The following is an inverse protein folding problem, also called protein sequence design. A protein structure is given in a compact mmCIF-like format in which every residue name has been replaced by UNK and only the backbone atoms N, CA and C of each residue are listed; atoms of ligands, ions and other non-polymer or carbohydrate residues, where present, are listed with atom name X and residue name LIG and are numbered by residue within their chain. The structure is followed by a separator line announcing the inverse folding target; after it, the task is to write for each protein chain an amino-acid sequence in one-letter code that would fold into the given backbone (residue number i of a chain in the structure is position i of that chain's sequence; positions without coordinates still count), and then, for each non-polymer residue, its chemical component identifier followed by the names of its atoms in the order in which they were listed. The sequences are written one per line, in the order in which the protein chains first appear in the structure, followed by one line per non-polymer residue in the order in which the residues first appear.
data_IF_625163396593
#
_entry.id   IF_625163396593
#
_cell.length_a   1.000
_cell.length_b   1.000
_cell.length_c   1.000
_cell.angle_alpha   90.00
_cell.angle_beta   90.00
_cell.angle_gamma   90.00
#
_symmetry.space_group_name_H-M   'P 1'
#
loop_
_entity.id
_entity.type
_entity.pdbx_description
1 polymer ?
#
# COMPACT_ATOMS: atom_id res chain seq x y z
N UNK A 1 -12.49 25.12 22.32
CA UNK A 1 -11.18 25.08 21.65
C UNK A 1 -11.09 26.66 22.03
N UNK A 2 -9.77 26.74 21.99
CA UNK A 2 -9.57 28.56 22.97
C UNK A 2 -9.84 28.91 20.68
N UNK A 3 -10.36 30.50 21.08
CA UNK A 3 -10.32 31.16 20.00
C UNK A 3 -9.19 31.43 19.36
N UNK A 4 -7.88 31.11 19.37
CA UNK A 4 -6.92 31.33 19.11
C UNK A 4 -6.53 30.93 17.85
N UNK A 5 -7.44 29.59 17.38
CA UNK A 5 -7.02 28.23 16.55
C UNK A 5 -8.60 28.48 15.48
N UNK A 6 -9.11 29.15 15.74
CA UNK A 6 -10.79 29.41 15.15
C UNK A 6 -10.21 29.06 12.95
N UNK A 7 -9.27 29.95 12.96
CA UNK A 7 -8.53 30.05 11.77
C UNK A 7 -8.51 28.74 11.50
N UNK A 8 -7.59 27.91 12.52
CA UNK A 8 -6.69 26.80 11.92
C UNK A 8 -7.50 25.52 11.67
N UNK A 9 -8.88 26.32 12.16
CA UNK A 9 -10.18 25.10 12.42
C UNK A 9 -10.46 24.86 10.94
N UNK A 10 -11.05 26.38 10.60
CA UNK A 10 -11.50 26.74 9.36
C UNK A 10 -10.95 26.04 7.99
N UNK A 11 -9.88 26.62 8.43
CA UNK A 11 -9.13 26.20 6.82
C UNK A 11 -9.00 24.12 7.08
N UNK A 12 -9.02 23.59 8.62
CA UNK A 12 -8.79 22.32 8.37
C UNK A 12 -10.28 21.82 7.78
N UNK A 13 -11.08 22.61 8.37
CA UNK A 13 -12.47 21.90 7.81
C UNK A 13 -12.65 22.02 6.28
N UNK A 14 -12.04 22.70 5.98
CA UNK A 14 -11.80 23.26 3.86
C UNK A 14 -11.23 22.17 3.47
N UNK A 15 -9.76 21.86 4.01
CA UNK A 15 -8.65 20.92 3.71
C UNK A 15 -9.64 19.47 3.80
N UNK A 16 -10.54 18.79 4.78
CA UNK A 16 -11.16 17.80 4.71
C UNK A 16 -12.48 18.06 4.06
N UNK A 17 -12.75 18.65 3.44
CA UNK A 17 -14.05 19.13 2.65
C UNK A 17 -13.71 18.26 0.78
N UNK A 18 -12.02 19.21 0.66
CA UNK A 18 -11.51 18.87 -0.84
C UNK A 18 -11.26 17.25 -0.42
N UNK A 19 -10.62 17.11 0.24
CA UNK A 19 -10.35 15.28 0.57
C UNK A 19 -11.51 14.55 0.50
N UNK A 20 -12.64 14.97 1.06
CA UNK A 20 -13.74 13.98 0.93
C UNK A 20 -14.22 14.01 -0.66
N UNK A 21 -14.00 15.20 -1.45
CA UNK A 21 -14.72 15.37 -2.42
C UNK A 21 -14.20 14.42 -3.83
N UNK A 22 -12.17 14.30 -3.64
CA UNK A 22 -11.43 13.91 -4.27
C UNK A 22 -11.68 12.11 -3.85
N UNK A 23 -11.37 12.20 -2.78
CA UNK A 23 -11.38 10.62 -2.25
C UNK A 23 -12.35 9.93 -2.40
N UNK A 24 -13.84 10.28 -2.69
CA UNK A 24 -15.30 10.22 -2.93
C UNK A 24 -15.11 9.87 -4.62
N UNK A 25 -14.16 10.83 -5.47
CA UNK A 25 -14.77 10.68 -6.79
C UNK A 25 -13.59 9.60 -7.11
N UNK A 26 -12.69 9.52 -6.56
CA UNK A 26 -11.70 8.40 -6.85
C UNK A 26 -12.58 7.06 -6.62
N UNK A 27 -13.48 6.77 -5.86
CA UNK A 27 -14.02 5.68 -4.87
C UNK A 27 -15.17 5.45 -5.95
N UNK A 28 -15.72 6.25 -6.22
CA UNK A 28 -17.07 6.39 -7.18
C UNK A 28 -16.89 6.17 -8.63
N UNK A 29 -15.24 6.18 -9.12
CA UNK A 29 -15.25 6.06 -10.70
C UNK A 29 -14.49 4.46 -10.74
N UNK A 30 -13.95 3.99 -9.33
CA UNK A 30 -13.55 2.58 -9.06
C UNK A 30 -14.82 2.08 -8.98
N UNK A 31 -15.66 2.46 -8.40
CA UNK A 31 -16.94 1.20 -8.69
C UNK A 31 -17.81 1.60 -9.64
N UNK A 32 -17.52 2.42 -10.91
CA UNK A 32 -18.12 2.33 -12.44
C UNK A 32 -19.51 3.48 -11.64
N UNK A 33 -19.39 3.93 -10.63
CA UNK A 33 -20.62 4.75 -10.57
C UNK A 33 -20.22 6.20 -10.82
N UNK A 34 -21.46 7.48 -11.23
CA UNK A 34 -21.09 8.74 -11.88
C UNK A 34 -20.03 9.27 -10.59
N UNK A 35 -19.26 9.90 -11.32
CA UNK A 35 -18.67 11.07 -10.27
C UNK A 35 -18.93 12.30 -9.83
N UNK A 36 -20.45 12.89 -10.82
CA UNK A 36 -20.51 14.08 -10.44
C UNK A 36 -21.48 14.37 -9.34
N UNK A 37 -21.99 13.58 -8.55
CA UNK A 37 -22.55 13.25 -7.41
C UNK A 37 -21.70 12.19 -6.50
N UNK A 38 -20.11 11.91 -6.52
CA UNK A 38 -19.54 11.08 -6.18
C UNK A 38 -19.98 11.17 -4.53
N UNK A 39 -20.10 11.98 -3.48
CA UNK A 39 -20.33 12.74 -2.14
C UNK A 39 -22.02 11.10 -1.73
N UNK A 40 -22.28 12.34 -2.61
CA UNK A 40 -23.87 11.65 -2.11
C UNK A 40 -24.29 10.11 -2.60
N UNK A 41 -23.28 9.87 -3.78
CA UNK A 41 -23.15 7.99 -4.17
C UNK A 41 -22.91 7.35 -3.04
N UNK A 42 -21.30 8.42 -2.94
CA UNK A 42 -20.61 7.20 -1.67
C UNK A 42 -21.58 7.12 -1.00
N UNK A 43 -22.15 7.86 0.37
CA UNK A 43 -23.12 7.62 1.05
C UNK A 43 -24.04 7.20 0.89
N UNK A 44 -24.81 7.26 0.33
CA UNK A 44 -25.92 6.22 -0.26
C UNK A 44 -25.24 4.80 -0.38
N UNK A 45 -24.67 4.63 -0.92
CA UNK A 45 -23.79 3.45 -0.94
C UNK A 45 -23.49 2.48 0.22
N UNK A 46 -22.89 3.50 1.13
CA UNK A 46 -22.38 3.03 3.05
C UNK A 46 -23.71 3.11 3.47
N UNK A 47 -24.89 3.33 3.05
CA UNK A 47 -26.16 2.63 3.94
C UNK A 47 -26.59 1.70 3.52
N UNK A 48 -26.21 1.71 2.00
CA UNK A 48 -27.38 0.11 1.35
C UNK A 48 -26.53 -1.11 1.37
N UNK A 49 -27.30 -1.71 2.76
CA UNK A 49 -27.53 -3.21 2.85
C UNK A 49 -27.23 -3.92 1.62
N UNK A 50 -27.78 -4.02 0.46
CA UNK A 50 -27.77 -4.86 -0.75
C UNK A 50 -26.62 -4.38 -1.41
N UNK A 51 -25.77 -3.42 -1.21
CA UNK A 51 -24.15 -3.23 -1.80
C UNK A 51 -23.24 -4.47 -1.26
N UNK A 52 -22.84 -5.11 -2.22
CA UNK A 52 -22.46 -6.66 -2.49
C UNK A 52 -21.06 -6.82 -1.73
N UNK A 53 -19.99 -5.50 -1.88
CA UNK A 53 -18.69 -5.28 -1.67
C UNK A 53 -17.97 -4.42 -0.61
N UNK A 54 -18.98 -4.26 0.72
CA UNK A 54 -18.38 -3.19 1.51
C UNK A 54 -16.75 -3.87 2.45
N UNK A 55 -16.31 -5.34 1.57
CA UNK A 55 -15.46 -6.21 2.33
C UNK A 55 -14.14 -6.09 1.36
N UNK A 56 -14.00 -5.18 0.47
CA UNK A 56 -12.84 -4.79 -0.49
C UNK A 56 -11.92 -4.23 0.92
N UNK A 57 -12.49 -3.65 1.98
CA UNK A 57 -11.30 -2.97 3.07
C UNK A 57 -9.45 -2.89 2.59
N UNK A 58 -8.74 -3.63 3.02
CA UNK A 58 -7.35 -3.07 2.36
C UNK A 58 -7.02 -4.10 0.91
N UNK A 59 -8.00 -4.50 0.47
CA UNK A 59 -7.64 -4.78 -0.87
C UNK A 59 -6.95 -4.63 -1.76
N UNK A 60 -6.19 -5.07 -3.02
CA UNK A 60 -5.18 -4.08 -3.75
C UNK A 60 -3.60 -3.95 -2.47
N UNK A 61 -3.83 -3.64 -1.72
CA UNK A 61 -2.32 -3.36 -0.14
C UNK A 61 -0.94 -4.11 -1.35
N UNK A 62 0.00 -3.08 -1.82
CA UNK A 62 1.14 -3.51 -2.08
C UNK A 62 2.35 -3.38 -1.31
N UNK A 63 2.51 -1.65 -0.84
CA UNK A 63 3.53 -1.22 -0.18
C UNK A 63 3.22 -0.15 0.89
N UNK A 64 4.32 0.05 1.25
CA UNK A 64 4.47 0.86 2.83
C UNK A 64 5.65 1.49 3.07
N UNK A 65 5.15 3.15 3.11
CA UNK A 65 6.33 4.13 2.81
C UNK A 65 6.67 4.64 3.92
N UNK A 66 7.42 4.86 4.80
CA UNK A 66 8.35 5.04 5.72
C UNK A 66 8.63 6.78 5.48
N UNK A 67 8.25 7.51 5.65
CA UNK A 67 9.38 8.79 5.48
C UNK A 67 8.25 10.28 5.59
N UNK A 68 8.94 11.45 4.65
CA UNK A 68 8.59 12.58 5.18
C UNK A 68 7.47 12.47 3.74
N UNK A 69 6.43 13.58 3.61
CA UNK A 69 5.19 13.16 2.62
C UNK A 69 5.70 13.43 1.23
N UNK A 70 6.51 14.43 1.09
CA UNK A 70 7.55 15.26 0.03
C UNK A 70 8.15 13.94 -0.79
N UNK A 71 8.00 12.85 -0.60
CA UNK A 71 8.70 11.39 -1.19
C UNK A 71 7.54 10.85 -2.10
N UNK A 72 6.00 11.49 -2.14
CA UNK A 72 5.29 10.53 -2.17
C UNK A 72 3.87 11.68 -3.27
N UNK A 73 4.10 13.57 -2.82
CA UNK A 73 2.79 14.15 -2.44
C UNK A 73 2.72 14.39 -4.30
N UNK A 74 4.09 14.07 -5.24
CA UNK A 74 3.52 14.49 -7.05
C UNK A 74 3.44 13.07 -7.31
N UNK A 75 3.02 11.76 -6.77
CA UNK A 75 2.78 10.88 -7.30
C UNK A 75 1.71 10.01 -6.98
N UNK A 76 0.03 9.15 -7.67
CA UNK A 76 -0.66 8.59 -7.28
C UNK A 76 0.10 7.63 -7.11
N UNK A 77 -0.39 6.62 -5.86
CA UNK A 77 -0.37 5.30 -5.37
C UNK A 77 -1.27 4.52 -5.39
N UNK A 78 -2.35 4.82 -6.09
CA UNK A 78 -3.44 4.39 -6.60
C UNK A 78 -3.99 3.53 -5.30
N UNK A 79 -4.25 3.78 -4.18
CA UNK A 79 -4.63 3.52 -2.68
C UNK A 79 -3.86 2.10 -2.84
N UNK A 80 -2.80 1.89 -3.14
CA UNK A 80 -2.54 0.85 -2.68
C UNK A 80 -1.14 0.55 -1.52
N UNK A 81 -0.71 2.04 -1.04
CA UNK A 81 0.23 2.11 -0.08
C UNK A 81 -0.24 2.72 0.79
N UNK A 82 0.16 1.65 1.80
CA UNK A 82 -0.03 2.65 3.51
C UNK A 82 1.50 3.32 3.05
N UNK A 83 0.92 4.46 4.53
CA UNK A 83 1.70 5.67 4.36
C UNK A 83 2.19 5.68 5.94
N UNK A 84 3.28 6.05 6.22
CA UNK A 84 3.49 6.84 7.60
C UNK A 84 4.95 7.77 7.88
N UNK A 85 3.98 9.24 8.21
CA UNK A 85 4.73 10.18 8.23
C UNK A 85 6.17 10.11 9.13
N UNK A 86 7.23 9.85 8.69
CA UNK A 86 8.31 10.11 9.58
C UNK A 86 10.14 10.47 9.24
N UNK A 87 10.43 11.53 9.65
CA UNK A 87 11.43 12.19 9.40
C UNK A 87 12.53 12.02 10.33
N UNK A 88 13.76 11.37 9.89
CA UNK A 88 15.18 11.07 10.31
C UNK A 88 16.18 12.28 11.12
N UNK A 89 15.69 13.20 10.96
CA UNK A 89 16.31 14.44 11.15
C UNK A 89 15.74 15.05 13.01
N UNK A 90 13.96 14.43 13.05
CA UNK A 90 14.05 14.50 14.08
C UNK A 90 14.03 13.32 15.14
N UNK A 91 14.44 12.22 15.17
CA UNK A 91 14.81 10.48 15.65
C UNK A 91 16.60 10.51 15.69
N UNK A 92 17.07 11.12 16.67
CA UNK A 92 18.16 11.14 16.41
C UNK A 92 18.79 9.83 17.36
N UNK A 93 17.90 9.33 17.73
CA UNK A 93 18.22 7.63 18.36
C UNK A 93 17.99 6.77 17.96
N UNK A 94 16.74 7.56 16.85
CA UNK A 94 16.37 6.24 15.94
C UNK A 94 14.73 5.16 16.67
N UNK A 95 14.22 5.78 18.00
CA UNK A 95 13.57 5.15 18.56
C UNK A 95 11.93 5.15 18.29
N UNK A 96 12.02 6.35 16.94
CA UNK A 96 10.29 6.38 16.60
C UNK A 96 10.53 5.63 15.40
N UNK A 97 11.72 5.14 14.24
CA UNK A 97 12.24 4.08 13.53
C UNK A 97 11.71 2.80 14.07
N UNK A 98 12.63 2.52 14.73
CA UNK A 98 12.43 1.02 14.94
C UNK A 98 11.04 1.05 16.14
N UNK A 99 10.14 1.75 16.74
CA UNK A 99 8.64 0.97 16.72
C UNK A 99 8.05 1.37 15.46
N UNK A 100 8.42 1.96 14.35
CA UNK A 100 7.69 2.09 13.40
C UNK A 100 7.82 0.57 12.59
N UNK A 101 9.01 0.12 12.68
CA UNK A 101 9.76 -1.14 11.65
C UNK A 101 9.14 -2.66 12.84
N UNK A 102 9.53 -2.46 14.12
CA UNK A 102 8.53 -3.37 15.16
C UNK A 102 7.25 -3.96 15.01
N UNK A 103 6.34 -2.67 14.67
CA UNK A 103 4.78 -1.99 14.93
C UNK A 103 4.42 -1.99 13.72
N UNK A 104 4.10 -1.24 12.89
CA UNK A 104 3.26 -1.20 11.55
C UNK A 104 4.07 -1.93 10.42
N UNK A 105 5.13 -1.57 10.53
CA UNK A 105 5.48 -2.77 9.09
C UNK A 105 5.53 -4.16 9.16
N UNK A 106 5.31 -4.66 11.21
CA UNK A 106 4.78 -6.10 11.07
C UNK A 106 3.32 -6.26 10.98
N UNK A 107 2.69 -5.19 11.26
CA UNK A 107 0.75 -5.27 11.19
C UNK A 107 0.77 -5.08 9.82
N UNK A 108 0.96 -4.20 8.67
CA UNK A 108 1.10 -4.06 7.70
C UNK A 108 1.34 -5.37 6.90
N UNK A 109 2.44 -6.09 7.03
CA UNK A 109 3.18 -7.21 6.52
C UNK A 109 2.28 -8.25 6.84
N UNK A 110 1.35 -8.58 7.99
CA UNK A 110 0.41 -9.34 7.99
C UNK A 110 -0.77 -9.29 7.38
N UNK A 111 -1.16 -7.90 7.60
CA UNK A 111 -2.42 -7.61 6.37
C UNK A 111 -2.22 -7.95 4.89
N UNK A 112 -1.25 -7.69 4.42
CA UNK A 112 -0.70 -7.99 3.16
C UNK A 112 -0.60 -9.63 2.90
N UNK A 113 -0.13 -10.23 4.15
CA UNK A 113 -0.30 -12.00 3.83
C UNK A 113 -1.40 -12.44 3.84
N UNK A 114 -2.38 -11.69 4.72
CA UNK A 114 -3.55 -12.27 4.65
C UNK A 114 -4.31 -12.39 3.60
N UNK A 115 -4.00 -11.08 2.57
CA UNK A 115 -4.44 -11.16 1.69
C UNK A 115 -3.89 -12.12 0.33
N UNK A 116 -2.71 -11.82 0.65
CA UNK A 116 -1.95 -12.88 -0.39
C UNK A 116 -1.81 -14.22 -0.42
N UNK A 117 -2.20 -14.95 0.91
CA UNK A 117 -2.55 -16.46 0.53
C UNK A 117 -3.87 -16.68 0.47
N UNK A 118 -5.22 -15.78 0.94
CA UNK A 118 -6.31 -15.85 0.31
C UNK A 118 -6.98 -15.72 -0.71
N UNK A 119 -5.89 -14.88 -1.41
CA UNK A 119 -6.01 -14.79 -2.87
C UNK A 119 -5.20 -16.01 -3.83
N UNK A 120 -3.85 -16.64 -3.21
CA UNK A 120 -3.05 -17.89 -3.95
C UNK A 120 -3.74 -19.20 -3.91
N UNK A 121 -4.34 -19.46 -2.65
CA UNK A 121 -5.36 -20.73 -2.95
C UNK A 121 -6.53 -20.61 -2.17
N UNK A 122 -7.64 -19.83 -2.43
CA UNK A 122 -8.66 -19.46 -1.53
C UNK A 122 -9.56 -20.18 -0.68
N UNK A 123 -9.24 -22.31 -1.26
CA UNK A 123 -9.64 -23.27 -0.59
C UNK A 123 -9.04 -23.30 0.62
N UNK A 124 -7.77 -23.44 0.35
CA UNK A 124 -6.89 -23.58 1.78
C UNK A 124 -6.55 -22.38 2.94
N UNK A 125 -6.34 -21.59 2.62
CA UNK A 125 -6.25 -19.96 3.55
C UNK A 125 -6.94 -18.94 3.10
N UNK A 126 -8.20 -19.20 2.49
CA UNK A 126 -9.66 -18.26 2.18
C UNK A 126 -10.31 -18.96 3.30
N UNK A 127 -11.21 -18.21 3.13
CA UNK A 127 -12.91 -18.95 3.90
C UNK A 127 -14.12 -18.65 3.51
N UNK A 128 -14.12 -19.31 2.01
CA UNK A 128 -14.73 -19.82 1.01
C UNK A 128 -15.76 -18.20 0.49
N UNK A 129 -17.00 -18.99 0.23
CA UNK A 129 -18.22 -17.60 -0.32
C UNK A 129 -18.40 -17.15 0.98
N UNK A 130 -18.56 -15.87 1.32
CA UNK A 130 -19.00 -14.19 2.50
C UNK A 130 -20.59 -15.56 2.22
N UNK A 131 -21.27 -15.42 1.20
CA UNK A 131 -22.81 -15.76 1.33
C UNK A 131 -23.30 -16.74 2.82
N UNK A 132 -22.18 -17.90 2.44
CA UNK A 132 -22.54 -19.20 3.23
C UNK A 132 -21.82 -18.99 4.32
N UNK A 133 -21.13 -17.64 4.92
CA UNK A 133 -20.12 -17.96 5.95
C UNK A 133 -21.54 -17.72 7.45
N UNK A 134 -21.02 -18.81 8.78
CA UNK A 134 -21.51 -18.55 9.37
C UNK A 134 -20.47 -17.97 10.46
N UNK A 135 -20.50 -17.08 11.45
CA UNK A 135 -18.96 -16.87 12.27
C UNK A 135 -19.33 -17.43 13.72
N UNK A 136 -18.27 -18.20 13.83
CA UNK A 136 -18.34 -18.87 15.33
C UNK A 136 -16.91 -18.63 16.03
N UNK A 137 -17.52 -17.58 17.12
CA UNK A 137 -16.68 -17.42 18.33
C UNK A 137 -15.42 -16.55 18.31
N UNK A 138 -15.66 -16.08 17.07
CA UNK A 138 -14.82 -14.87 16.62
C UNK A 138 -13.18 -15.13 15.92
N UNK A 139 -13.27 -16.37 16.11
CA UNK A 139 -12.26 -17.11 15.54
C UNK A 139 -11.91 -17.58 14.08
N UNK A 140 -13.03 -17.72 13.31
CA UNK A 140 -13.46 -18.31 11.90
C UNK A 140 -14.78 -18.11 11.88
N UNK A 141 -14.79 -19.26 10.52
CA UNK A 141 -16.46 -19.08 10.01
C UNK A 141 -16.16 -20.62 9.66
N UNK A 142 -17.71 -20.90 9.40
CA UNK A 142 -17.79 -22.67 8.67
C UNK A 142 -18.62 -21.82 7.29
N UNK A 143 -18.74 -22.80 6.21
CA UNK A 143 -19.07 -22.82 5.41
C UNK A 143 -20.52 -23.35 5.06
N UNK A 144 -21.64 -23.11 4.86
CA UNK A 144 -23.02 -23.66 5.17
C UNK A 144 -22.71 -24.32 6.65
N UNK A 145 -23.78 -25.43 6.53
CA UNK A 145 -24.36 -26.02 8.00
C UNK A 145 -23.38 -27.01 8.82
N UNK A 146 -22.05 -26.67 8.07
CA UNK A 146 -20.67 -27.36 8.75
C UNK A 146 -19.44 -27.17 8.25
N UNK A 147 -18.62 -28.63 8.61
CA UNK A 147 -17.27 -28.39 7.87
C UNK A 147 -15.80 -27.88 8.93
N UNK A 148 -14.73 -27.88 8.38
CA UNK A 148 -13.80 -27.79 9.12
C UNK A 148 -13.95 -25.99 9.02
N UNK A 149 -13.56 -25.66 10.55
CA UNK A 149 -13.17 -23.70 10.75
C UNK A 149 -12.14 -23.55 9.68
N UNK A 150 -12.71 -22.35 8.73
CA UNK A 150 -12.28 -22.02 8.08
C UNK A 150 -11.56 -20.54 8.39
N UNK A 151 -10.09 -20.17 8.63
CA UNK A 151 -9.67 -19.06 8.38
C UNK A 151 -9.47 -17.46 7.29
N UNK A 152 -9.23 -16.50 7.41
CA UNK A 152 -8.65 -16.51 5.75
C UNK A 152 -10.26 -15.19 5.36
N UNK A 153 -10.13 -14.70 4.25
CA UNK A 153 -10.97 -13.78 3.79
C UNK A 153 -11.37 -14.34 2.70
N UNK A 154 -12.95 -14.23 2.69
CA UNK A 154 -13.85 -14.42 1.63
C UNK A 154 -13.81 -14.13 0.42
N UNK A 155 -13.82 -14.90 -0.72
CA UNK A 155 -13.83 -14.68 -1.75
C UNK A 155 -13.86 -13.65 -2.72
N UNK A 156 -15.12 -13.02 -2.10
CA UNK A 156 -15.79 -11.69 -2.17
C UNK A 156 -14.44 -10.57 -2.01
N UNK A 157 -14.19 -10.35 -0.90
CA UNK A 157 -12.74 -9.70 -0.05
C UNK A 157 -11.39 -9.66 -1.35
N UNK A 158 -11.62 -10.86 -1.95
CA UNK A 158 -9.90 -11.04 -3.04
C UNK A 158 -10.44 -10.83 -4.57
N UNK A 159 -11.51 -10.59 -4.70
CA UNK A 159 -11.82 -11.38 -6.44
C UNK A 159 -13.01 -10.26 -6.47
N UNK A 160 -12.65 -9.60 -7.70
CA UNK A 160 -14.04 -8.84 -8.51
C UNK A 160 -14.84 -9.74 -9.62
N UNK A 161 -14.06 -11.16 -9.98
CA UNK A 161 -14.99 -12.34 -10.52
C UNK A 161 -14.41 -13.74 -10.38
N UNK A 162 -14.92 -14.76 -10.76
CA UNK A 162 -14.35 -16.09 -10.60
C UNK A 162 -13.00 -16.36 -11.33
N UNK A 163 -12.51 -14.93 -12.01
CA UNK A 163 -10.96 -15.33 -12.46
C UNK A 163 -10.67 -14.13 -12.90
N UNK A 164 -11.04 -13.19 -12.00
CA UNK A 164 -10.78 -11.78 -11.80
C UNK A 164 -10.16 -11.63 -10.21
N UNK A 165 -8.66 -11.42 -10.02
CA UNK A 165 -8.40 -11.04 -8.92
C UNK A 165 -8.31 -9.73 -8.58
N UNK A 166 -8.86 -9.28 -7.39
CA UNK A 166 -8.98 -7.36 -7.10
C UNK A 166 -7.92 -7.64 -6.68
N UNK A 167 -7.61 -8.17 -5.40
CA UNK A 167 -6.29 -8.24 -5.43
C UNK A 167 -4.70 -9.31 -5.81
N UNK A 168 -4.18 -8.35 -6.17
CA UNK A 168 -2.93 -9.69 -6.63
C UNK A 168 -2.36 -9.94 -5.55
N UNK A 169 -2.03 -11.16 -5.63
CA UNK A 169 -1.06 -12.04 -4.34
C UNK A 169 0.73 -11.41 -4.83
N UNK A 170 0.91 -10.20 -4.02
CA UNK A 170 2.33 -9.91 -3.83
C UNK A 170 2.62 -9.58 -2.92
N UNK A 171 3.88 -9.76 -1.98
CA UNK A 171 4.34 -9.65 -1.17
C UNK A 171 4.41 -7.82 -1.03
N UNK A 172 4.28 -6.98 0.28
CA UNK A 172 4.17 -6.35 0.52
C UNK A 172 6.15 -5.28 0.25
N UNK A 173 6.00 -4.40 -0.27
CA UNK A 173 7.18 -3.92 -0.57
C UNK A 173 7.22 -2.42 0.39
N UNK A 174 7.94 -2.18 1.02
CA UNK A 174 8.43 -1.23 2.60
C UNK A 174 9.83 -0.44 1.50
N UNK A 175 9.21 1.08 1.65
CA UNK A 175 10.70 2.07 1.64
C UNK A 175 10.45 2.75 2.66
N UNK A 176 12.07 3.00 2.95
CA UNK A 176 11.96 3.96 4.16
C UNK A 176 13.25 4.81 4.25
N UNK A 177 13.01 5.89 4.43
CA UNK A 177 13.71 7.20 4.51
C UNK A 177 14.43 7.37 6.00
N UNK A 178 15.65 7.09 5.63
CA UNK A 178 16.96 7.17 7.08
C UNK A 178 17.72 6.87 6.75
N UNK A 179 18.74 6.84 7.00
CA UNK A 179 20.40 6.86 7.11
C UNK A 179 20.42 4.73 7.65
N UNK A 180 20.57 4.14 6.30
CA UNK A 180 20.88 2.87 6.03
C UNK A 180 21.71 1.90 6.93
N UNK A 181 22.90 2.97 7.96
CA UNK A 181 23.33 2.31 9.08
C UNK A 181 22.20 2.30 10.07
N UNK A 182 21.19 3.09 10.42
CA UNK A 182 20.70 3.47 11.33
C UNK A 182 19.18 1.98 11.20
N UNK A 183 18.94 1.56 9.87
CA UNK A 183 18.25 0.48 9.61
C UNK A 183 18.44 -0.44 9.95
N UNK A 184 19.69 -0.45 9.71
CA UNK A 184 20.48 -2.01 9.88
C UNK A 184 20.67 -2.38 11.13
N UNK A 185 21.19 -1.13 11.97
CA UNK A 185 21.22 -1.81 13.53
C UNK A 185 19.81 -2.31 13.93
N UNK A 186 18.49 -1.00 14.19
CA UNK A 186 17.43 -2.12 14.36
C UNK A 186 17.41 -3.07 13.95
N UNK A 187 17.48 -3.30 12.68
CA UNK A 187 17.16 -4.99 12.19
C UNK A 187 17.79 -5.90 12.89
N UNK A 188 19.25 -5.31 13.16
CA UNK A 188 20.14 -6.51 13.86
C UNK A 188 19.92 -6.86 14.91
N UNK A 189 18.70 -5.87 15.85
CA UNK A 189 18.08 -6.08 17.42
C UNK A 189 16.80 -7.13 17.24
N UNK A 190 16.22 -6.80 15.86
CA UNK A 190 14.86 -7.50 16.08
C UNK A 190 14.98 -8.53 14.49
N UNK A 191 15.45 -10.23 15.21
CA UNK A 191 15.67 -11.04 14.52
C UNK A 191 13.89 -11.69 13.96
N UNK A 192 12.63 -11.18 14.17
CA UNK A 192 11.73 -11.37 13.37
C UNK A 192 11.40 -10.72 12.33
N UNK A 193 12.30 -9.77 12.18
CA UNK A 193 12.05 -8.53 11.17
C UNK A 193 13.01 -9.15 9.80
N UNK A 194 14.52 -9.64 10.42
CA UNK A 194 15.20 -10.33 9.50
C UNK A 194 14.72 -11.55 9.15
N UNK A 195 13.87 -12.72 9.95
CA UNK A 195 13.25 -13.68 9.12
C UNK A 195 12.21 -13.43 8.66
N UNK A 196 11.34 -12.62 8.55
CA UNK A 196 10.50 -12.13 7.18
C UNK A 196 11.16 -11.86 6.11
N UNK A 197 12.24 -10.91 6.22
CA UNK A 197 13.45 -9.98 4.99
C UNK A 197 14.37 -11.33 4.26
N UNK A 198 14.66 -12.42 5.26
CA UNK A 198 15.56 -13.48 4.55
C UNK A 198 14.79 -14.28 3.90
N UNK A 199 13.69 -14.11 4.31
CA UNK A 199 12.88 -15.54 3.42
C UNK A 199 11.80 -15.01 2.98
N UNK A 200 12.10 -13.74 2.12
CA UNK A 200 11.83 -12.90 1.04
C UNK A 200 9.76 -12.46 1.33
N UNK A 201 9.61 -12.63 2.52
CA UNK A 201 8.11 -12.73 3.06
C UNK A 201 7.56 -10.92 3.11
N UNK A 202 8.48 -9.93 2.83
CA UNK A 202 8.61 -9.28 2.15
C UNK A 202 9.73 -8.22 1.55
N UNK A 203 9.86 -7.08 0.96
CA UNK A 203 10.67 -6.29 0.46
C UNK A 203 11.21 -5.10 0.84
N UNK A 204 12.55 -4.98 1.18
CA UNK A 204 13.27 -3.20 2.44
C UNK A 204 13.62 -2.65 1.11
N UNK A 205 13.47 -1.44 0.79
CA UNK A 205 14.30 -0.70 0.61
C UNK A 205 14.40 1.03 1.23
N UNK A 206 15.72 1.05 1.48
CA UNK A 206 16.06 2.53 2.30
C UNK A 206 16.25 3.03 0.91
N UNK A 207 16.00 4.62 0.99
CA UNK A 207 16.52 5.69 0.95
C UNK A 207 17.00 6.92 2.26
N UNK A 208 18.28 6.27 1.91
CA UNK A 208 19.47 6.85 2.20
C UNK A 208 19.38 8.73 2.02
N UNK A 209 19.04 9.42 3.20
CA UNK A 209 19.29 11.23 3.17
C UNK A 209 20.52 11.70 3.79
N UNK A 210 21.39 10.76 3.73
CA UNK A 210 22.83 11.28 4.06
C UNK A 210 24.04 10.85 3.40
N UNK A 211 23.24 10.07 2.46
CA UNK A 211 23.88 9.68 1.29
C UNK A 211 23.72 10.09 -0.09
N UNK A 212 23.18 10.95 -0.34
CA UNK A 212 22.27 12.15 -1.65
C UNK A 212 21.16 10.95 -1.96
N UNK A 213 20.45 10.74 -1.01
CA UNK A 213 19.02 9.86 -1.23
C UNK A 213 19.10 8.44 -2.05
N UNK A 214 20.51 8.06 -2.22
CA UNK A 214 20.81 6.49 -3.00
C UNK A 214 19.63 5.96 -2.07
N UNK A 215 19.05 4.98 -3.44
CA UNK A 215 18.46 3.72 -2.25
C UNK A 215 19.12 2.35 -2.33
N UNK A 216 19.12 1.72 -1.34
CA UNK A 216 19.92 0.67 -0.74
C UNK A 216 18.55 -0.26 -0.97
N UNK A 217 18.96 -1.86 -1.72
CA UNK A 217 18.11 -3.08 -1.46
C UNK A 217 18.54 -3.96 -0.49
N UNK A 218 17.49 -4.24 0.53
CA UNK A 218 17.82 -5.48 1.37
C UNK A 218 17.78 -6.24 0.37
N UNK A 219 19.28 -7.62 0.80
CA UNK A 219 19.17 -8.80 0.48
C UNK A 219 18.92 -10.04 0.81
N UNK A 220 19.58 -10.30 2.26
CA UNK A 220 19.72 -11.17 2.95
C UNK A 220 20.96 -10.98 4.10
N UNK A 221 20.47 -11.57 5.34
CA UNK A 221 21.74 -11.38 6.28
C UNK A 221 22.17 -10.23 6.57
N UNK A 222 21.42 -9.00 6.75
CA UNK A 222 22.03 -8.05 7.00
C UNK A 222 22.80 -7.24 5.31
N UNK A 223 22.23 -7.81 4.43
CA UNK A 223 23.51 -7.45 3.45
C UNK A 223 22.29 -6.16 2.43
N UNK A 224 23.20 -5.42 2.13
CA UNK A 224 22.37 -4.15 1.22
C UNK A 224 23.51 -3.97 -0.23
N UNK A 225 22.15 -4.43 -1.45
CA UNK A 225 22.37 -3.73 -2.59
C UNK A 225 22.33 -2.47 -3.18
N UNK A 226 23.25 -1.76 -3.67
CA UNK A 226 22.79 -0.45 -4.38
C UNK A 226 22.93 -0.48 -6.10
N UNK A 227 22.19 0.06 -6.67
CA UNK A 227 22.40 0.23 -8.26
C UNK A 227 22.97 1.81 -8.18
N UNK A 228 23.97 1.65 -8.35
CA UNK A 228 24.67 3.16 -8.82
C UNK A 228 23.92 3.92 -9.83
N UNK A 229 23.46 4.94 -9.78
CA UNK A 229 22.87 5.94 -10.78
C UNK A 229 23.36 5.84 -12.33
N UNK A 230 22.49 4.87 -13.07
CA UNK A 230 22.91 5.01 -14.06
C UNK A 230 23.14 6.42 -14.58
N UNK A 231 24.73 6.87 -15.19
CA UNK A 231 25.13 8.26 -15.30
C UNK A 231 24.25 8.10 -16.79
N UNK A 232 24.06 9.34 -16.46
CA UNK A 232 23.02 9.84 -18.06
C UNK A 232 24.00 9.99 -19.10
N UNK A 233 23.49 9.00 -19.94
CA UNK A 233 24.77 8.48 -21.40
C UNK A 233 23.61 9.38 -21.98
N UNK A 234 24.10 10.84 -22.07
CA UNK A 234 23.68 11.55 -23.42
C UNK A 234 23.71 10.56 -24.66
N UNK A 235 22.60 10.09 -24.48
CA UNK A 235 22.11 9.57 -26.30
C UNK A 235 22.63 10.40 -27.43
N UNK A 236 23.14 9.68 -28.30
CA UNK A 236 23.88 10.58 -29.95
C UNK A 236 22.52 11.60 -30.26
N UNK A 237 22.61 12.69 -30.19
CA UNK A 237 21.58 13.87 -30.41
C UNK A 237 21.13 13.39 -32.20
N UNK A 238 19.64 12.90 -32.71
CA UNK A 238 19.27 12.72 -33.48
C UNK A 238 19.10 13.55 -34.45
N UNK A 239 19.90 13.23 -35.84
CA UNK A 239 19.92 13.36 -36.87
C UNK A 239 18.94 13.94 -37.52
N UNK A 240 19.25 15.11 -38.37
CA UNK A 240 17.88 15.73 -39.08
C UNK A 240 17.32 15.02 -40.44
N UNK A 241 15.96 14.58 -40.11
CA UNK A 241 15.28 13.98 -41.35
C UNK A 241 15.65 14.61 -42.42
N UNK A 242 15.76 13.71 -43.08
CA UNK A 242 15.60 14.40 -44.67
C UNK A 242 14.25 14.48 -45.41
N UNK A 243 13.90 15.37 -46.02
CA UNK A 243 12.26 15.50 -46.28
C UNK A 243 12.10 14.91 -47.84
N UNK A 244 11.58 13.58 -47.84
CA UNK A 244 10.82 12.84 -48.70
C UNK A 244 10.24 13.26 -49.55
N UNK A 245 10.87 13.64 -50.90
CA UNK A 245 10.40 13.93 -52.26
C UNK A 245 9.01 13.30 -52.51
N UNK A 246 8.04 13.75 -52.79
CA UNK A 246 6.71 13.50 -53.48
C UNK A 246 6.88 13.52 -55.18
N UNK A 247 6.85 12.34 -55.60
CA UNK A 247 6.87 12.04 -57.10
C UNK A 247 5.52 11.75 -57.65
N UNK A 248 4.96 12.56 -58.45
CA UNK A 248 4.14 12.39 -59.62
C UNK A 248 4.26 11.31 -60.39
N UNK A 249 3.41 10.44 -60.52
CA UNK A 249 2.74 9.45 -61.75
C UNK A 249 1.41 8.90 -61.81
#
# INVERSE_FOLDING_TARGET
MPASHDEDIDQFRADLATAREQATAERAEAMGADTADAVDETERRAADWAETRPEWGLAGNAAFVIGPRELTDDVSLDGRAFLHSYDHATDPNGDALEAILAGPMVVTQWINNQYYFSTVDSGVYGSGSKITQNPVGNVGVYQGNGGDLLAGLPLQSVAAGPDDPYHQPLRLSAVVHAPVDRVSDILADHDELTTLLDNDWLSLTVVDPTQEHQAFHYESELSWSSEAKPEATDGPEPEPATPTAVGDD
#
